data_IF_956516244093
#
_entry.id   IF_956516244093
#
_cell.length_a   1.000
_cell.length_b   1.000
_cell.length_c   1.000
_cell.angle_alpha   90.00
_cell.angle_beta   90.00
_cell.angle_gamma   90.00
#
_symmetry.space_group_name_H-M   'P 1'
#
loop_
_entity.id
_entity.type
_entity.pdbx_description
1 polymer ?
#
# COMPACT_ATOMS: atom_id res chain seq x y z
N UNK A 1 10.35 -31.74 -5.88
CA UNK A 1 11.33 -30.73 -6.54
C UNK A 1 10.62 -29.22 -6.47
N UNK A 2 9.39 -29.49 -6.70
CA UNK A 2 8.33 -28.30 -6.65
C UNK A 2 8.34 -27.17 -5.81
N UNK A 3 8.11 -28.04 -4.22
CA UNK A 3 8.46 -26.73 -3.01
C UNK A 3 9.89 -26.44 -2.91
N UNK A 4 10.79 -26.91 -3.24
CA UNK A 4 12.13 -25.63 -3.34
C UNK A 4 11.88 -24.56 -4.55
N UNK A 5 11.62 -25.05 -5.62
CA UNK A 5 11.44 -24.01 -6.60
C UNK A 5 10.11 -23.05 -5.87
N UNK A 6 9.43 -23.11 -5.52
CA UNK A 6 8.24 -22.04 -4.77
C UNK A 6 8.78 -21.55 -3.74
N UNK A 7 9.62 -22.04 -2.86
CA UNK A 7 10.17 -21.41 -1.71
C UNK A 7 11.83 -20.31 -2.65
N UNK A 8 11.81 -20.82 -3.12
CA UNK A 8 13.21 -20.00 -3.71
C UNK A 8 12.46 -18.95 -4.62
N UNK A 9 11.34 -18.89 -5.51
CA UNK A 9 10.44 -18.12 -5.82
C UNK A 9 10.45 -16.68 -4.90
N UNK A 10 9.61 -17.23 -4.10
CA UNK A 10 9.09 -16.50 -2.39
C UNK A 10 10.31 -15.64 -2.02
N UNK A 11 11.26 -16.54 -1.45
CA UNK A 11 12.82 -15.47 -1.33
C UNK A 11 13.01 -14.73 -2.40
N UNK A 12 13.39 -14.85 -3.32
CA UNK A 12 13.58 -13.53 -4.08
C UNK A 12 12.29 -12.40 -4.36
N UNK A 13 11.27 -13.10 -4.76
CA UNK A 13 9.98 -12.04 -4.58
C UNK A 13 9.77 -11.07 -3.41
N UNK A 14 9.98 -11.99 -1.97
CA UNK A 14 10.06 -10.70 -0.93
C UNK A 14 11.48 -9.79 -0.87
N UNK A 15 12.73 -10.82 -1.38
CA UNK A 15 13.94 -9.61 -1.35
C UNK A 15 13.47 -8.57 -2.31
N UNK A 16 13.19 -8.53 -3.23
CA UNK A 16 12.73 -7.34 -4.44
C UNK A 16 11.80 -6.21 -4.00
N UNK A 17 10.75 -6.92 -3.26
CA UNK A 17 9.73 -6.41 -2.75
C UNK A 17 10.32 -5.55 -1.11
N UNK A 18 11.29 -6.28 -0.93
CA UNK A 18 11.52 -5.56 0.47
C UNK A 18 13.25 -4.24 -0.29
N UNK A 19 13.60 -4.33 -1.28
CA UNK A 19 14.25 -3.49 -1.65
C UNK A 19 13.23 -2.02 -2.67
N UNK A 20 12.23 -2.63 -3.14
CA UNK A 20 11.29 -1.63 -3.38
C UNK A 20 10.74 -0.72 -2.09
N UNK A 21 10.50 -1.40 -1.32
CA UNK A 21 9.84 -1.32 0.31
C UNK A 21 11.02 -0.37 0.95
N UNK A 22 12.02 -0.31 1.10
CA UNK A 22 13.37 0.24 1.38
C UNK A 22 13.68 1.82 0.56
N UNK A 23 13.11 1.77 -1.02
CA UNK A 23 13.16 2.94 -1.51
C UNK A 23 12.09 3.53 -2.14
N UNK A 24 10.80 3.15 -1.76
CA UNK A 24 9.43 3.93 -0.98
C UNK A 24 9.71 4.85 -0.10
N UNK A 25 10.23 3.85 0.79
CA UNK A 25 10.56 4.86 2.33
C UNK A 25 11.33 6.06 1.98
N UNK A 26 12.68 5.78 1.45
CA UNK A 26 13.49 6.67 1.75
C UNK A 26 13.45 7.66 0.30
N UNK A 27 13.09 7.35 -1.09
CA UNK A 27 13.21 8.22 -2.23
C UNK A 27 11.85 8.20 -2.69
N UNK A 28 11.17 7.83 -2.26
CA UNK A 28 9.24 7.71 -2.25
C UNK A 28 9.40 7.40 -4.13
N UNK A 29 10.28 6.91 -4.76
CA UNK A 29 10.64 6.97 -6.60
C UNK A 29 11.59 5.06 -6.27
N UNK A 30 10.60 4.19 -7.16
CA UNK A 30 10.65 2.59 -7.51
C UNK A 30 10.99 2.55 -8.88
N UNK A 31 12.31 2.22 -8.96
CA UNK A 31 13.12 2.13 -10.73
C UNK A 31 12.35 0.88 -10.72
N UNK A 32 11.98 1.39 -11.80
CA UNK A 32 11.17 0.54 -12.60
C UNK A 32 12.13 -1.02 -12.92
N UNK A 33 12.96 -0.99 -13.01
CA UNK A 33 14.10 -2.14 -13.39
C UNK A 33 13.61 -3.10 -12.24
N UNK A 34 13.34 -3.05 -11.35
CA UNK A 34 12.99 -3.77 -10.10
C UNK A 34 11.39 -4.62 -10.29
N UNK A 35 10.49 -3.93 -11.04
CA UNK A 35 9.57 -4.91 -12.05
C UNK A 35 9.77 -5.58 -12.52
N UNK A 36 10.80 -5.40 -13.74
CA UNK A 36 11.15 -6.36 -15.05
C UNK A 36 12.00 -7.43 -14.37
N UNK A 37 12.92 -7.12 -13.46
CA UNK A 37 14.03 -7.77 -12.48
C UNK A 37 13.02 -9.55 -12.07
N UNK A 38 12.14 -8.75 -10.94
CA UNK A 38 11.39 -9.63 -11.03
C UNK A 38 10.20 -10.20 -11.41
N UNK A 39 9.62 -10.15 -12.52
CA UNK A 39 9.26 -10.55 -13.67
C UNK A 39 10.37 -11.72 -14.28
N UNK A 40 11.30 -10.85 -14.98
CA UNK A 40 12.37 -11.57 -15.44
C UNK A 40 12.76 -12.99 -15.07
N UNK A 41 12.88 -13.25 -13.56
CA UNK A 41 13.47 -14.14 -12.86
C UNK A 41 12.45 -15.00 -12.01
N UNK A 42 11.22 -14.27 -11.71
CA UNK A 42 10.21 -15.25 -10.90
C UNK A 42 9.10 -15.78 -11.72
N UNK A 43 8.95 -15.47 -12.93
CA UNK A 43 8.33 -15.69 -13.94
C UNK A 43 8.53 -16.61 -14.55
N UNK A 44 9.68 -17.41 -15.01
CA UNK A 44 9.98 -18.86 -15.80
C UNK A 44 10.26 -19.62 -14.62
N UNK A 45 10.40 -19.18 -13.40
CA UNK A 45 10.70 -19.98 -12.28
C UNK A 45 9.26 -20.33 -11.88
N UNK A 46 8.22 -19.91 -11.89
CA UNK A 46 6.48 -19.70 -11.82
C UNK A 46 6.14 -20.43 -13.13
N UNK A 47 6.70 -20.70 -14.35
CA UNK A 47 6.22 -21.18 -15.26
C UNK A 47 7.04 -22.53 -15.13
N UNK A 48 8.08 -23.13 -15.14
CA UNK A 48 8.85 -24.39 -14.27
C UNK A 48 8.15 -25.18 -13.51
N UNK A 49 7.47 -24.10 -12.45
CA UNK A 49 6.65 -24.99 -11.60
C UNK A 49 5.69 -25.39 -11.67
N UNK A 50 4.45 -24.74 -12.55
CA UNK A 50 3.30 -25.08 -13.45
C UNK A 50 3.19 -26.33 -14.17
N UNK A 51 4.45 -26.37 -15.25
CA UNK A 51 5.00 -27.57 -15.87
C UNK A 51 5.21 -28.27 -15.27
N UNK A 52 5.87 -28.40 -14.52
CA UNK A 52 6.56 -29.82 -13.10
C UNK A 52 5.42 -30.43 -12.81
N UNK A 53 4.76 -29.71 -12.53
CA UNK A 53 3.45 -29.98 -11.81
C UNK A 53 2.29 -30.50 -13.13
N UNK A 54 2.42 -29.93 -14.08
CA UNK A 54 1.62 -30.35 -15.37
C UNK A 54 1.66 -31.56 -15.81
N UNK A 55 3.09 -31.91 -15.25
CA UNK A 55 3.33 -33.85 -16.00
C UNK A 55 2.53 -34.83 -15.10
N UNK A 56 1.82 -34.07 -14.27
CA UNK A 56 0.56 -34.80 -13.36
C UNK A 56 -0.57 -33.59 -13.01
N UNK A 57 -0.89 -32.64 -13.82
CA UNK A 57 -1.53 -31.77 -13.33
C UNK A 57 -2.67 -31.15 -14.82
N UNK A 58 -4.33 -31.70 -14.35
CA UNK A 58 -5.02 -31.16 -15.13
C UNK A 58 -5.33 -30.21 -16.11
N UNK A 59 -5.47 -29.87 -17.41
CA UNK A 59 -5.64 -28.71 -18.47
C UNK A 59 -6.38 -28.09 -17.44
N UNK A 60 -7.38 -27.49 -16.53
CA UNK A 60 -8.38 -26.67 -15.82
C UNK A 60 -6.85 -25.96 -15.02
N UNK A 61 -6.09 -26.02 -14.45
CA UNK A 61 -5.04 -25.79 -13.92
C UNK A 61 -4.67 -24.66 -14.54
N UNK A 62 -3.50 -24.58 -15.71
CA UNK A 62 -3.51 -23.96 -16.30
C UNK A 62 -4.55 -22.51 -16.94
N UNK A 63 -5.96 -23.08 -17.11
CA UNK A 63 -7.14 -22.23 -17.17
C UNK A 63 -7.43 -21.05 -16.02
N UNK A 64 -7.25 -22.05 -15.02
CA UNK A 64 -7.27 -20.90 -13.82
C UNK A 64 -6.04 -19.94 -13.55
N UNK A 65 -5.24 -20.37 -13.94
CA UNK A 65 -4.06 -19.44 -13.88
C UNK A 65 -3.96 -18.60 -14.33
N UNK A 66 -4.32 -19.01 -16.33
CA UNK A 66 -4.34 -17.49 -17.32
C UNK A 66 -5.77 -16.65 -16.54
N UNK A 67 -6.91 -17.49 -16.18
CA UNK A 67 -8.23 -16.22 -15.55
C UNK A 67 -7.73 -15.30 -14.44
N UNK A 68 -6.14 -15.98 -13.67
CA UNK A 68 -6.12 -15.42 -12.40
C UNK A 68 -5.15 -14.37 -13.03
N UNK A 69 -4.23 -14.17 -13.84
CA UNK A 69 -3.07 -13.18 -14.40
C UNK A 69 -4.34 -11.88 -15.02
N UNK A 70 -4.99 -12.34 -16.04
CA UNK A 70 -6.12 -11.66 -16.40
C UNK A 70 -7.10 -10.64 -15.26
N UNK A 71 -7.63 -11.28 -14.15
CA UNK A 71 -8.39 -11.15 -13.31
C UNK A 71 -7.64 -9.56 -12.93
N UNK A 72 -6.15 -10.04 -12.70
CA UNK A 72 -5.37 -9.20 -11.70
C UNK A 72 -4.56 -8.77 -11.96
N UNK A 73 -4.00 -8.65 -13.66
CA UNK A 73 -3.50 -7.45 -14.53
C UNK A 73 -4.89 -6.23 -14.25
N UNK A 74 -6.17 -6.80 -14.85
CA UNK A 74 -7.13 -5.74 -15.42
C UNK A 74 -7.83 -5.25 -13.93
N UNK A 75 -7.50 -5.96 -12.78
CA UNK A 75 -7.85 -5.28 -11.25
C UNK A 75 -6.87 -3.92 -11.21
N UNK A 76 -5.75 -4.13 -11.23
CA UNK A 76 -4.37 -3.18 -11.35
C UNK A 76 -4.95 -1.88 -11.79
N UNK A 77 -5.00 -2.46 -12.78
CA UNK A 77 -4.78 -1.24 -14.09
C UNK A 77 -6.31 -0.47 -14.10
N UNK A 78 -7.31 -1.09 -13.58
CA UNK A 78 -8.67 -0.37 -13.57
C UNK A 78 -8.13 0.55 -11.81
N UNK A 79 -8.23 -0.05 -10.76
CA UNK A 79 -7.35 0.67 -9.31
C UNK A 79 -6.47 2.27 -9.95
N UNK A 80 -5.59 1.91 -10.91
CA UNK A 80 -4.56 3.05 -11.61
C UNK A 80 -5.40 3.90 -12.04
N UNK A 81 -6.02 3.29 -13.23
CA UNK A 81 -7.02 4.66 -13.81
C UNK A 81 -7.93 4.91 -13.24
N UNK A 82 -8.41 4.85 -11.99
CA UNK A 82 -9.24 5.65 -11.17
C UNK A 82 -8.61 6.39 -10.02
N UNK A 83 -7.12 6.42 -10.34
CA UNK A 83 -6.40 6.99 -9.02
C UNK A 83 -6.15 6.30 -7.84
N UNK A 84 -6.98 5.15 -7.33
CA UNK A 84 -7.27 4.40 -6.11
C UNK A 84 -5.65 3.80 -6.00
N UNK A 85 -5.26 3.40 -6.33
CA UNK A 85 -3.62 2.90 -6.82
C UNK A 85 -2.58 4.08 -7.01
N UNK A 86 -0.97 3.63 -6.50
CA UNK A 86 -0.26 4.71 -7.25
C UNK A 86 0.43 3.85 -8.56
N UNK A 87 1.44 4.24 -9.24
CA UNK A 87 1.65 3.75 -10.31
C UNK A 87 2.35 2.42 -10.50
N UNK A 88 4.04 2.91 -9.44
CA UNK A 88 4.47 1.64 -8.10
C UNK A 88 3.82 0.83 -7.82
N UNK A 89 2.73 0.92 -7.17
CA UNK A 89 1.82 -0.22 -6.98
C UNK A 89 0.91 -0.83 -7.95
N UNK A 90 0.63 -0.49 -8.63
CA UNK A 90 -0.17 -1.04 -9.97
C UNK A 90 1.10 -2.05 -10.59
N UNK A 91 2.19 -1.73 -10.71
CA UNK A 91 3.19 -2.45 -11.50
C UNK A 91 3.64 -3.64 -10.55
N UNK A 92 3.66 -3.26 -9.22
CA UNK A 92 3.53 -4.88 -7.91
C UNK A 92 2.87 -5.74 -8.21
N UNK A 93 1.41 -5.17 -8.08
CA UNK A 93 0.04 -6.24 -8.79
C UNK A 93 0.18 -6.73 -10.00
N UNK A 94 0.59 -6.03 -10.75
CA UNK A 94 1.19 -7.10 -12.49
C UNK A 94 1.86 -8.01 -12.65
N UNK A 95 3.45 -7.44 -11.43
CA UNK A 95 4.31 -8.74 -11.51
C UNK A 95 4.02 -9.91 -10.75
N UNK A 96 3.39 -9.31 -9.63
CA UNK A 96 2.36 -10.75 -8.38
C UNK A 96 1.34 -11.60 -9.39
N UNK A 97 0.67 -10.95 -10.13
CA UNK A 97 -0.41 -11.58 -10.88
C UNK A 97 0.16 -12.83 -11.90
N UNK A 98 0.89 -12.33 -12.35
CA UNK A 98 2.35 -12.69 -13.51
C UNK A 98 3.27 -13.90 -13.06
N UNK A 99 3.28 -13.93 -11.71
CA UNK A 99 4.31 -14.44 -11.24
C UNK A 99 4.25 -15.26 -10.07
N UNK A 100 3.14 -15.35 -9.64
CA UNK A 100 2.57 -16.25 -8.28
C UNK A 100 1.19 -16.94 -8.94
N UNK A 101 1.32 -17.99 -9.51
CA UNK A 101 0.13 -18.80 -9.56
C UNK A 101 -0.71 -19.71 -8.44
N UNK A 102 -2.07 -19.42 -8.55
CA UNK A 102 -3.16 -20.14 -8.33
C UNK A 102 -2.99 -21.18 -7.16
N UNK A 103 -3.79 -21.13 -6.11
CA UNK A 103 -3.28 -22.27 -5.09
C UNK A 103 -4.41 -22.68 -4.62
N UNK A 104 -5.03 -24.35 -4.25
CA UNK A 104 -6.40 -24.29 -3.96
C UNK A 104 -6.31 -24.82 -2.37
N UNK A 105 -5.29 -23.72 -1.98
CA UNK A 105 -6.00 -23.74 -0.71
C UNK A 105 -6.88 -22.39 -0.64
N UNK A 106 -7.89 -22.54 0.20
CA UNK A 106 -9.04 -21.93 0.69
C UNK A 106 -9.24 -21.01 -0.19
N UNK A 107 -9.77 -20.56 -1.51
CA UNK A 107 -9.83 -19.94 -2.44
C UNK A 107 -9.23 -18.87 -3.08
N UNK A 108 -7.68 -19.22 -3.19
CA UNK A 108 -6.83 -18.37 -3.24
C UNK A 108 -6.34 -18.68 -5.09
N UNK A 109 -7.69 -18.14 -5.86
CA UNK A 109 -7.93 -18.47 -7.39
C UNK A 109 -7.32 -17.24 -7.64
N UNK A 110 -7.16 -16.23 -7.18
CA UNK A 110 -6.88 -15.21 -7.44
C UNK A 110 -5.78 -14.30 -6.57
N UNK A 111 -4.87 -15.04 -6.65
CA UNK A 111 -3.38 -14.73 -5.60
C UNK A 111 -3.06 -13.61 -5.43
N UNK A 112 -3.10 -12.39 -6.59
CA UNK A 112 -3.07 -10.79 -6.19
C UNK A 112 -3.68 -10.41 -5.79
N UNK A 113 -5.47 -10.85 -6.21
CA UNK A 113 -5.95 -10.25 -5.00
C UNK A 113 -6.44 -10.48 -3.56
N UNK A 114 -6.22 -11.79 -3.36
CA UNK A 114 -5.69 -12.34 -2.16
C UNK A 114 -4.35 -11.42 -1.26
N UNK A 115 -3.32 -11.00 -2.20
CA UNK A 115 -2.14 -10.20 -1.19
C UNK A 115 -2.71 -8.79 -1.22
N UNK A 116 -3.66 -8.24 -2.19
CA UNK A 116 -4.19 -6.87 -2.22
C UNK A 116 -5.07 -6.50 -0.89
N UNK A 117 -5.69 -7.53 -0.87
CA UNK A 117 -6.63 -7.79 0.55
C UNK A 117 -5.98 -7.97 1.91
N UNK A 118 -4.70 -8.40 1.81
CA UNK A 118 -3.79 -8.78 3.17
C UNK A 118 -2.80 -7.31 3.31
N UNK A 119 -2.52 -7.14 1.85
CA UNK A 119 -1.98 -5.43 1.76
C UNK A 119 -2.49 -4.41 2.52
N UNK A 120 -3.76 -3.98 2.19
CA UNK A 120 -5.03 -3.45 2.68
C UNK A 120 -5.63 -4.04 4.19
N UNK A 121 -5.69 -5.07 4.73
CA UNK A 121 -5.67 -5.36 6.44
C UNK A 121 -4.81 -4.85 7.10
N UNK A 122 -3.59 -5.12 6.60
CA UNK A 122 -2.17 -4.79 7.32
C UNK A 122 -2.55 -3.50 7.37
N UNK A 123 -2.40 -2.64 6.06
CA UNK A 123 -2.28 -1.31 6.21
C UNK A 123 -2.92 -0.61 6.75
N UNK A 124 -4.26 -1.14 7.95
CA UNK A 124 -4.75 -0.46 9.29
C UNK A 124 -4.12 -0.14 10.05
N UNK A 125 -2.82 -0.86 10.29
CA UNK A 125 -2.03 -0.46 10.99
C UNK A 125 -1.18 1.05 10.84
N UNK A 126 -1.53 1.39 9.67
CA UNK A 126 -0.39 2.68 9.57
C UNK A 126 -1.48 3.45 10.76
N UNK A 127 -2.90 3.59 10.31
CA UNK A 127 -3.79 4.28 11.15
C UNK A 127 -3.25 4.68 12.80
N UNK A 128 -3.28 3.24 13.11
CA UNK A 128 -2.76 3.32 14.64
C UNK A 128 -1.44 3.75 14.71
N UNK A 129 -0.40 4.13 14.03
CA UNK A 129 0.89 4.70 14.06
C UNK A 129 0.21 6.22 13.73
N UNK A 130 -0.40 6.78 13.23
CA UNK A 130 -0.94 7.87 12.99
C UNK A 130 -1.36 8.27 14.31
N UNK A 131 -2.61 7.27 15.04
CA UNK A 131 -2.87 7.77 16.19
C UNK A 131 -1.61 8.48 17.54
N UNK A 132 -1.07 6.89 17.59
CA UNK A 132 0.12 6.91 18.42
C UNK A 132 0.86 8.44 18.68
N UNK A 133 0.97 8.53 17.18
CA UNK A 133 2.42 9.74 16.80
C UNK A 133 1.68 11.23 17.52
N UNK A 134 0.48 11.54 17.34
CA UNK A 134 -0.74 12.37 17.47
C UNK A 134 -0.78 12.12 19.11
N UNK A 135 -0.49 11.29 19.63
CA UNK A 135 -1.26 11.16 21.10
C UNK A 135 0.33 11.73 21.47
N UNK A 136 1.36 11.43 21.05
CA UNK A 136 2.41 11.71 21.75
C UNK A 136 2.68 13.16 21.50
N UNK A 137 2.08 13.82 20.47
CA UNK A 137 2.11 15.30 20.31
C UNK A 137 1.57 16.13 21.68
N UNK A 138 0.56 15.66 21.77
CA UNK A 138 -0.45 15.85 22.89
C UNK A 138 -0.10 15.83 23.93
N UNK A 139 0.85 14.82 24.45
CA UNK A 139 1.36 14.49 25.54
C UNK A 139 2.76 15.20 25.99
N UNK A 140 2.93 15.94 24.97
CA UNK A 140 4.00 16.74 24.72
C UNK A 140 3.93 18.42 25.13
N UNK A 141 2.45 18.15 25.29
CA UNK A 141 1.61 20.00 25.55
C UNK A 141 1.71 20.39 24.22
N UNK A 142 1.74 19.80 23.28
CA UNK A 142 1.17 20.56 22.19
C UNK A 142 -0.03 20.97 21.57
N UNK A 143 -0.53 22.11 21.64
CA UNK A 143 -1.98 22.22 21.01
C UNK A 143 -2.13 22.09 19.58
N UNK A 144 -2.11 20.89 19.11
CA UNK A 144 -2.41 20.65 17.70
C UNK A 144 -3.41 20.67 16.82
N UNK A 145 -4.96 21.24 17.76
CA UNK A 145 -5.86 21.89 17.22
C UNK A 145 -5.95 23.15 16.99
N UNK A 146 -5.47 23.64 17.92
CA UNK A 146 -5.45 25.70 17.79
C UNK A 146 -4.59 25.87 16.64
N UNK A 147 -5.11 27.02 15.66
CA UNK A 147 -6.24 27.80 16.04
C UNK A 147 -7.50 26.94 15.14
N UNK A 148 -7.48 26.18 14.86
CA UNK A 148 -8.44 24.83 13.91
C UNK A 148 -9.52 25.13 14.15
N UNK A 149 -10.51 26.23 13.48
CA UNK A 149 -11.96 26.30 13.62
C UNK A 149 -13.13 24.85 13.67
N UNK A 150 -12.39 23.84 12.63
CA UNK A 150 -12.82 22.15 12.75
C UNK A 150 -13.88 21.80 13.87
N UNK A 151 -15.11 20.97 13.13
CA UNK A 151 -15.87 20.64 13.86
C UNK A 151 -14.96 19.27 14.76
N UNK A 152 -15.63 18.82 16.03
CA UNK A 152 -15.01 17.60 16.95
C UNK A 152 -15.07 16.60 16.08
N UNK A 153 -16.07 16.06 15.49
CA UNK A 153 -16.10 15.01 14.32
C UNK A 153 -14.97 15.15 13.40
N UNK A 154 -15.05 16.00 13.03
CA UNK A 154 -13.56 16.71 11.34
C UNK A 154 -12.24 16.53 12.56
N UNK A 155 -12.13 17.37 13.75
CA UNK A 155 -10.75 17.11 14.39
C UNK A 155 -10.93 14.94 14.66
N UNK A 156 -11.56 14.60 15.29
CA UNK A 156 -11.11 13.50 15.45
C UNK A 156 -11.03 12.49 14.13
N UNK A 157 -11.21 12.90 12.98
CA UNK A 157 -11.38 12.07 11.91
C UNK A 157 -9.82 12.50 11.53
N UNK A 158 -9.57 13.52 11.40
CA UNK A 158 -8.15 14.54 11.07
C UNK A 158 -7.29 13.51 12.16
N UNK A 159 -7.66 13.39 13.07
CA UNK A 159 -6.76 12.86 14.26
C UNK A 159 -5.98 11.01 14.28
N UNK A 160 -6.80 10.70 13.49
CA UNK A 160 -6.95 9.14 13.02
C UNK A 160 -6.52 9.06 11.31
N UNK A 161 -6.15 10.19 10.80
CA UNK A 161 -6.22 9.82 9.35
C UNK A 161 -4.74 11.14 8.79
N UNK A 162 -4.95 11.97 9.61
CA UNK A 162 -3.58 13.01 9.38
C UNK A 162 -3.11 13.39 10.60
N UNK A 163 -1.75 14.06 10.62
CA UNK A 163 -0.73 14.12 11.74
C UNK A 163 -0.63 15.80 11.04
N UNK A 164 -0.11 16.31 12.75
CA UNK A 164 1.04 17.46 12.60
C UNK A 164 2.18 17.31 12.39
N UNK A 165 3.00 18.12 11.71
CA UNK A 165 4.18 18.26 11.22
C UNK A 165 5.18 19.87 11.58
N UNK A 166 6.33 19.63 12.31
CA UNK A 166 6.52 20.94 12.18
C UNK A 166 7.29 21.06 10.53
N UNK A 167 7.18 22.55 9.99
CA UNK A 167 7.90 23.27 8.51
C UNK A 167 9.35 22.84 8.35
N UNK A 168 9.81 22.51 9.48
CA UNK A 168 11.14 21.84 9.23
C UNK A 168 11.47 20.38 8.24
N UNK A 169 10.52 19.99 9.27
CA UNK A 169 10.32 18.17 9.06
C UNK A 169 9.58 17.61 6.98
N UNK A 170 8.93 18.98 7.29
CA UNK A 170 8.40 19.53 5.90
C UNK A 170 9.38 19.13 4.58
N UNK A 171 10.02 20.46 4.91
CA UNK A 171 10.83 21.12 3.83
C UNK A 171 11.86 19.66 3.89
N UNK A 172 12.53 18.89 5.02
CA UNK A 172 13.67 17.96 4.93
C UNK A 172 13.12 17.03 3.98
N UNK A 173 11.44 16.59 4.31
CA UNK A 173 11.66 15.60 3.25
C UNK A 173 9.57 16.06 2.38
N UNK A 174 9.60 16.83 1.73
CA UNK A 174 8.73 17.44 1.04
C UNK A 174 7.66 16.27 0.07
N UNK A 175 8.11 14.98 -0.32
CA UNK A 175 7.87 14.20 -1.09
C UNK A 175 6.68 13.08 -0.13
N UNK A 176 6.81 13.33 1.28
CA UNK A 176 6.54 12.49 2.31
C UNK A 176 4.91 12.86 2.57
N UNK A 177 4.32 13.98 2.68
CA UNK A 177 3.44 15.03 3.24
C UNK A 177 2.57 15.63 2.07
N UNK A 178 1.20 15.43 2.32
CA UNK A 178 0.30 16.46 1.92
C UNK A 178 -0.14 17.35 2.45
N UNK A 179 -0.34 18.63 2.30
CA UNK A 179 -0.58 19.28 2.83
C UNK A 179 -2.02 18.97 2.99
N UNK A 180 -2.87 19.48 4.45
CA UNK A 180 -4.08 19.09 4.52
C UNK A 180 -4.91 20.32 5.41
N UNK A 181 -3.98 21.90 5.35
CA UNK A 181 -4.59 22.92 6.17
C UNK A 181 -5.06 23.90 4.93
N UNK A 182 -6.38 24.10 4.95
CA UNK A 182 -6.93 25.32 3.91
C UNK A 182 -7.13 26.48 4.98
N UNK A 183 -6.79 27.85 4.21
CA UNK A 183 -7.55 29.13 5.05
C UNK A 183 -8.60 29.24 4.10
N UNK A 184 -9.54 29.78 4.96
CA UNK A 184 -10.72 30.22 4.87
C UNK A 184 -10.88 31.34 4.81
N UNK A 185 -10.85 32.69 4.63
CA UNK A 185 -10.61 34.14 5.16
C UNK A 185 -9.55 34.08 5.80
N UNK A 186 -10.03 34.61 7.15
CA UNK A 186 -9.22 34.73 8.58
C UNK A 186 -9.38 33.42 9.56
N UNK A 187 -10.06 32.31 8.87
CA UNK A 187 -9.89 30.92 9.69
C UNK A 187 -9.51 29.49 8.86
N UNK A 188 -8.19 28.88 9.99
CA UNK A 188 -7.58 28.07 9.75
C UNK A 188 -8.38 26.79 9.65
N UNK A 189 -8.71 25.88 8.51
CA UNK A 189 -9.19 24.65 8.42
C UNK A 189 -8.86 23.75 8.17
N UNK A 190 -8.41 22.56 8.86
CA UNK A 190 -8.37 20.54 8.42
C UNK A 190 -9.22 20.01 7.34
N UNK A 191 -8.73 20.28 6.39
CA UNK A 191 -9.43 19.53 5.17
C UNK A 191 -9.36 17.99 5.45
N UNK A 192 -9.95 16.90 5.41
CA UNK A 192 -10.25 15.78 5.63
C UNK A 192 -11.18 14.95 4.71
N UNK A 193 -10.80 13.19 5.02
CA UNK A 193 -11.28 13.03 4.02
C UNK A 193 -10.81 12.83 2.38
N UNK A 194 -11.95 12.71 1.34
CA UNK A 194 -11.43 12.68 -0.09
C UNK A 194 -11.54 14.09 -0.21
N UNK A 195 -11.88 14.92 0.35
CA UNK A 195 -11.39 16.51 0.06
C UNK A 195 -10.20 16.99 -0.23
N UNK A 196 -9.43 16.18 1.20
CA UNK A 196 -7.94 16.28 1.38
C UNK A 196 -6.99 15.75 0.38
N UNK A 197 -8.02 14.78 -0.40
CA UNK A 197 -6.96 13.91 -1.50
C UNK A 197 -7.42 14.49 -3.19
N UNK A 198 -8.45 15.36 -3.09
CA UNK A 198 -8.88 15.94 -4.51
C UNK A 198 -7.68 17.18 -4.79
N UNK A 199 -7.84 17.94 -4.02
CA UNK A 199 -7.01 19.29 -3.96
C UNK A 199 -6.13 19.23 -3.68
N UNK A 200 -4.64 18.56 -4.40
CA UNK A 200 -3.47 18.91 -3.58
C UNK A 200 -2.93 20.07 -4.13
N UNK A 201 -3.34 20.87 -2.74
CA UNK A 201 -2.84 22.53 -2.99
C UNK A 201 -1.12 22.57 -2.67
N UNK A 202 -0.75 23.33 -4.03
CA UNK A 202 0.75 24.52 -4.12
C UNK A 202 0.55 25.24 -3.39
N UNK A 203 0.51 25.02 -2.12
CA UNK A 203 0.55 26.02 -0.16
C UNK A 203 2.10 25.91 -0.14
N UNK A 204 2.24 27.48 -1.02
CA UNK A 204 3.97 27.54 -0.53
C UNK A 204 3.75 27.18 1.40
N UNK A 205 4.35 26.36 1.73
CA UNK A 205 4.55 26.46 3.10
C UNK A 205 5.17 27.59 3.67
N UNK A 206 6.18 28.37 2.68
CA UNK A 206 6.70 29.93 3.06
C UNK A 206 5.09 30.58 3.69
N UNK A 207 4.04 30.70 3.19
CA UNK A 207 3.05 31.17 3.52
C UNK A 207 2.04 30.85 5.00
N UNK A 208 2.70 29.93 5.27
CA UNK A 208 1.87 29.05 6.69
C UNK A 208 2.92 29.79 7.78
N UNK A 209 1.93 30.32 8.42
CA UNK A 209 2.24 31.01 9.82
C UNK A 209 2.41 29.63 11.16
N UNK A 210 1.80 28.77 11.11
CA UNK A 210 1.65 27.85 12.09
C UNK A 210 3.32 27.10 12.60
N UNK A 211 3.47 26.72 13.31
CA UNK A 211 4.91 26.12 13.75
C UNK A 211 4.67 24.67 13.19
N UNK A 212 3.21 23.79 13.24
CA UNK A 212 2.92 22.48 13.65
C UNK A 212 2.01 22.88 12.35
N UNK A 213 2.14 22.35 11.24
CA UNK A 213 0.89 21.80 9.94
C UNK A 213 0.16 20.62 9.59
N UNK A 214 -0.99 20.72 9.52
CA UNK A 214 -2.00 19.32 9.66
C UNK A 214 -1.47 19.00 7.96
N UNK A 215 -0.86 17.21 7.90
CA UNK A 215 -0.44 17.01 7.06
C UNK A 215 -1.27 15.29 6.39
N UNK A 216 -1.37 15.20 5.18
CA UNK A 216 -1.57 13.36 5.03
C UNK A 216 -0.10 13.29 4.90
N UNK A 217 0.19 11.76 5.65
CA UNK A 217 1.05 11.09 5.13
C UNK A 217 0.72 10.13 4.20
N UNK A 218 2.11 10.18 3.02
CA UNK A 218 1.70 9.49 2.18
C UNK A 218 2.47 8.18 1.95
N UNK A 219 1.61 7.39 2.69
CA UNK A 219 1.63 5.89 3.41
C UNK A 219 2.57 4.80 2.28
N UNK A 220 3.76 4.41 2.58
CA UNK A 220 4.73 3.51 1.90
C UNK A 220 4.01 2.33 1.29
N UNK A 221 3.05 2.07 0.21
CA UNK A 221 2.02 1.45 0.29
C UNK A 221 2.83 -0.32 -0.17
N UNK A 222 4.16 0.27 -0.59
CA UNK A 222 4.78 -1.21 -1.24
C UNK A 222 5.30 -2.03 0.40
N UNK A 223 5.42 -1.65 1.39
CA UNK A 223 5.95 -1.86 2.42
C UNK A 223 4.51 -2.92 2.90
N UNK A 224 3.13 -2.25 2.63
CA UNK A 224 2.41 -3.15 2.62
C UNK A 224 2.05 -4.34 1.89
N UNK A 225 2.23 -3.90 0.70
CA UNK A 225 2.83 -5.39 -0.37
C UNK A 225 3.06 -6.28 0.07
N UNK A 226 4.50 -5.69 0.80
CA UNK A 226 5.36 -7.11 1.38
C UNK A 226 4.86 -7.58 2.18
N UNK A 227 4.59 -7.28 3.00
CA UNK A 227 3.78 -7.80 4.62
C UNK A 227 2.86 -8.40 3.78
N UNK A 228 1.25 -8.47 2.98
CA UNK A 228 0.77 -8.59 2.52
C UNK A 228 1.12 -10.31 1.87
N UNK A 229 1.80 -10.00 0.65
CA UNK A 229 2.75 -11.04 0.48
C UNK A 229 3.28 -12.33 1.12
N UNK A 230 4.06 -11.50 2.28
CA UNK A 230 4.32 -12.85 3.31
C UNK A 230 3.11 -13.36 3.89
N UNK A 231 2.42 -12.48 4.15
CA UNK A 231 0.91 -13.55 5.05
C UNK A 231 0.12 -14.24 4.14
N UNK A 232 0.08 -13.91 2.40
CA UNK A 232 -0.65 -14.95 1.73
C UNK A 232 0.35 -16.13 2.00
N UNK A 233 1.47 -15.88 1.66
CA UNK A 233 2.35 -17.44 1.55
C UNK A 233 2.29 -17.87 2.64
N UNK A 234 2.09 -17.35 4.01
CA UNK A 234 1.85 -18.04 5.09
C UNK A 234 0.52 -18.84 5.87
N UNK A 235 -0.35 -17.81 5.53
CA UNK A 235 -1.89 -18.01 5.43
C UNK A 235 -2.80 -18.34 4.37
N UNK A 236 -2.86 -17.57 3.50
CA UNK A 236 -3.48 -17.01 2.17
C UNK A 236 -4.37 -15.88 2.98
N UNK A 237 -5.92 -15.81 1.94
CA UNK A 237 -6.31 -14.79 2.30
C UNK A 237 -6.50 -14.91 3.96
N UNK A 238 -6.38 -13.39 4.28
CA UNK A 238 -6.57 -13.25 5.73
C UNK A 238 -8.08 -12.86 6.02
N UNK A 239 -8.98 -12.29 5.02
CA UNK A 239 -10.38 -11.78 5.20
C UNK A 239 -11.03 -13.19 5.18
N UNK A 240 -10.67 -14.33 4.75
CA UNK A 240 -11.53 -16.03 5.73
C UNK A 240 -11.25 -16.28 6.87
N UNK A 241 -10.10 -15.76 7.56
CA UNK A 241 -10.23 -15.64 9.17
C UNK A 241 -11.44 -14.59 9.71
N UNK A 242 -11.82 -13.73 9.32
CA UNK A 242 -12.36 -12.76 10.20
C UNK A 242 -13.99 -12.98 9.45
N UNK A 243 -13.85 -13.53 8.03
CA UNK A 243 -15.53 -13.60 7.81
C UNK A 243 -15.88 -15.04 7.64
N UNK A 244 -16.50 -15.81 8.67
CA UNK A 244 -16.70 -17.15 8.65
C UNK A 244 -18.19 -17.16 7.41
N UNK A 245 -16.96 -17.70 6.19
CA UNK A 245 -17.83 -18.62 5.24
C UNK A 245 -18.94 -19.79 5.67
N UNK A 246 -20.04 -19.11 5.80
CA UNK A 246 -21.05 -20.78 6.35
C UNK A 246 -21.53 -20.90 5.14
#
# INVERSE_FOLDING_TARGET
MPFYTNLLKTMITVSLLGVASYMDIKEREIDDRIWNIMFAVCFPIALYDIFSKSLYTNKIFIIVYLISIIIGIAFALALYKLNMMGGADAKAFIVLSLTEPPSFRLHDFIPSLSIFINSVLLSLTFMILIILRNISLVVRGERIFEPYSNSSIEKAVAFITLTPVSKEEIKRKPYVYVIAERREGDKKRIEVGIKALSEIPDLDISTIDSRLVWVSYLMPMIVYITVGYVAYKLAGCLLLYIIPLY
#
